data_IF_351339714841
#
_entry.id   IF_351339714841
#
_cell.length_a   1.000
_cell.length_b   1.000
_cell.length_c   1.000
_cell.angle_alpha   90.00
_cell.angle_beta   90.00
_cell.angle_gamma   90.00
#
_symmetry.space_group_name_H-M   'P 1'
#
loop_
_entity.id
_entity.type
_entity.pdbx_description
1 polymer ?
#
# COMPACT_ATOMS: atom_id res chain seq x y z
N UNK A 1 -29.32 30.84 -41.63
CA UNK A 1 -28.20 29.46 -40.67
C UNK A 1 -28.44 30.15 -38.80
N UNK A 2 -28.23 31.27 -38.54
CA UNK A 2 -28.08 31.94 -37.66
C UNK A 2 -29.69 31.67 -36.20
N UNK A 3 -30.60 31.63 -36.73
CA UNK A 3 -31.68 31.05 -36.15
C UNK A 3 -32.54 29.96 -35.82
N UNK A 4 -32.01 29.55 -36.68
CA UNK A 4 -32.31 27.82 -36.54
C UNK A 4 -31.29 26.89 -35.65
N UNK A 5 -29.96 26.87 -35.55
CA UNK A 5 -29.65 27.05 -34.85
C UNK A 5 -29.61 27.32 -33.47
N UNK A 6 -29.74 28.84 -33.07
CA UNK A 6 -30.44 29.03 -31.90
C UNK A 6 -32.01 28.60 -31.15
N UNK A 7 -32.57 27.85 -32.35
CA UNK A 7 -33.95 27.06 -31.91
C UNK A 7 -33.80 25.39 -31.52
N UNK A 8 -32.57 24.81 -32.03
CA UNK A 8 -32.31 23.75 -31.89
C UNK A 8 -31.88 24.00 -30.64
N UNK A 9 -30.52 24.43 -30.41
CA UNK A 9 -29.99 24.20 -29.07
C UNK A 9 -31.32 24.41 -27.88
N UNK A 10 -32.13 25.59 -27.83
CA UNK A 10 -33.23 25.75 -27.63
C UNK A 10 -33.89 24.23 -26.92
N UNK A 11 -33.97 23.72 -27.97
CA UNK A 11 -35.33 22.08 -27.83
C UNK A 11 -34.23 21.44 -27.16
N UNK A 12 -32.69 21.37 -27.67
CA UNK A 12 -31.64 20.32 -26.79
C UNK A 12 -31.80 20.43 -25.26
N UNK A 13 -31.76 21.76 -25.13
CA UNK A 13 -31.39 21.83 -23.50
C UNK A 13 -33.13 21.49 -22.60
N UNK A 14 -33.85 21.47 -23.65
CA UNK A 14 -35.52 21.72 -22.60
C UNK A 14 -35.51 19.69 -22.62
N UNK A 15 -34.93 19.08 -23.54
CA UNK A 15 -35.16 17.78 -23.51
C UNK A 15 -34.13 16.98 -22.30
N UNK A 16 -33.42 17.90 -21.87
CA UNK A 16 -32.15 17.84 -21.25
C UNK A 16 -32.55 17.76 -19.62
N UNK A 17 -33.47 18.83 -19.39
CA UNK A 17 -34.63 19.26 -18.73
C UNK A 17 -35.97 18.04 -17.52
N UNK A 18 -36.02 17.94 -18.78
CA UNK A 18 -37.31 16.86 -18.61
C UNK A 18 -37.02 15.15 -18.19
N UNK A 19 -35.85 14.92 -17.92
CA UNK A 19 -35.04 13.37 -17.91
C UNK A 19 -34.88 13.24 -16.42
N UNK A 20 -35.21 14.53 -15.68
CA UNK A 20 -34.45 14.25 -14.14
C UNK A 20 -35.79 14.59 -13.01
N UNK A 21 -36.98 13.84 -13.77
CA UNK A 21 -38.20 13.93 -13.16
C UNK A 21 -38.73 12.39 -12.95
N UNK A 22 -38.06 11.31 -13.58
CA UNK A 22 -38.65 10.14 -13.45
C UNK A 22 -37.97 8.63 -12.94
N UNK A 23 -36.72 8.79 -11.97
CA UNK A 23 -36.29 8.44 -11.09
C UNK A 23 -36.60 8.36 -9.15
N UNK A 24 -37.42 8.48 -8.73
CA UNK A 24 -37.77 8.65 -7.48
C UNK A 24 -39.06 7.52 -7.18
N UNK A 25 -38.94 5.87 -7.22
CA UNK A 25 -40.22 5.43 -6.89
C UNK A 25 -39.47 4.14 -6.56
N UNK A 26 -39.62 4.02 -5.23
CA UNK A 26 -39.33 2.94 -4.04
C UNK A 26 -39.87 3.43 -2.48
N UNK A 27 -41.24 3.46 -2.06
CA UNK A 27 -41.81 2.27 -1.98
C UNK A 27 -41.36 1.60 -0.21
N UNK A 28 -42.44 2.00 0.94
CA UNK A 28 -42.68 1.89 2.15
C UNK A 28 -42.08 0.80 2.32
N UNK A 29 -41.47 0.29 3.93
CA UNK A 29 -41.12 -0.84 4.18
C UNK A 29 -41.66 -0.91 5.82
N UNK A 30 -42.67 -1.85 5.70
CA UNK A 30 -43.25 -2.11 7.26
C UNK A 30 -42.82 -2.56 7.64
N UNK A 31 -42.18 -1.77 9.23
CA UNK A 31 -41.57 -2.39 10.49
C UNK A 31 -42.78 -3.13 11.33
N UNK A 32 -42.60 -3.90 11.94
CA UNK A 32 -43.64 -4.23 13.18
C UNK A 32 -42.85 -4.28 14.35
N UNK A 33 -43.58 -3.88 15.59
CA UNK A 33 -43.23 -3.76 16.48
C UNK A 33 -42.74 -5.08 17.19
N UNK A 34 -41.88 -5.02 18.42
CA UNK A 34 -42.08 -5.42 19.58
C UNK A 34 -42.56 -4.92 20.47
N UNK A 35 -43.46 -5.53 22.02
CA UNK A 35 -44.17 -5.06 22.65
C UNK A 35 -42.78 -4.75 24.02
N UNK A 36 -43.08 -3.62 25.03
CA UNK A 36 -43.40 -3.27 26.42
C UNK A 36 -41.87 -3.47 27.40
N UNK A 37 -42.05 -2.17 27.62
CA UNK A 37 -41.58 -1.72 28.82
C UNK A 37 -41.66 -2.36 29.98
N UNK A 38 -40.69 -3.15 30.97
CA UNK A 38 -41.27 -2.28 32.33
C UNK A 38 -39.68 -1.91 32.96
N UNK A 39 -40.05 -0.68 33.95
CA UNK A 39 -39.34 0.01 34.12
C UNK A 39 -38.85 -0.83 36.11
N UNK A 40 -37.21 -0.90 36.69
CA UNK A 40 -37.62 -0.46 38.13
C UNK A 40 -36.33 0.07 38.78
N UNK A 41 -36.16 0.85 39.16
CA UNK A 41 -34.48 1.47 39.71
C UNK A 41 -33.09 1.65 39.70
N UNK A 42 -32.59 2.10 39.48
CA UNK A 42 -30.99 2.80 39.57
C UNK A 42 -30.72 2.90 41.51
N UNK A 43 -29.54 3.20 41.61
CA UNK A 43 -28.38 3.04 41.33
C UNK A 43 -27.45 2.03 42.90
N UNK A 44 -26.75 1.73 42.36
CA UNK A 44 -25.42 1.58 43.59
C UNK A 44 -23.73 1.66 43.08
N UNK A 45 -23.23 2.50 43.32
CA UNK A 45 -22.02 3.09 42.89
C UNK A 45 -21.05 2.16 43.46
N UNK A 46 -20.11 0.81 42.22
CA UNK A 46 -19.01 -0.25 42.91
C UNK A 46 -18.11 0.71 41.70
N UNK A 47 -16.61 1.42 42.72
CA UNK A 47 -15.40 1.35 41.85
C UNK A 47 -14.88 0.31 41.78
N UNK A 48 -14.43 -0.21 39.94
CA UNK A 48 -13.95 -0.85 40.02
C UNK A 48 -12.02 -0.86 38.80
N UNK A 49 -11.32 -1.46 39.60
CA UNK A 49 -9.36 -1.42 38.95
C UNK A 49 -9.94 -1.51 37.49
N UNK A 50 -8.86 -1.17 36.74
CA UNK A 50 -8.64 -1.57 35.53
C UNK A 50 -8.20 -3.42 35.54
N UNK A 51 -8.97 -4.33 34.51
CA UNK A 51 -8.84 -5.66 34.18
C UNK A 51 -7.73 -5.19 32.67
N UNK A 52 -6.48 -5.93 33.01
CA UNK A 52 -5.71 -5.84 32.08
C UNK A 52 -6.01 -6.58 30.98
N UNK A 53 -6.20 -6.59 29.47
CA UNK A 53 -7.13 -7.15 28.12
C UNK A 53 -5.78 -7.40 28.19
N UNK A 54 -5.13 -8.83 27.59
CA UNK A 54 -4.95 -9.39 26.97
C UNK A 54 -5.44 -9.56 25.52
N UNK A 55 -4.18 -9.25 24.30
CA UNK A 55 -4.65 -8.79 23.27
C UNK A 55 -5.77 -9.95 22.22
N UNK A 56 -6.91 -10.15 22.06
CA UNK A 56 -8.03 -10.70 21.46
C UNK A 56 -7.05 -10.87 20.25
N UNK A 57 -6.47 -12.57 20.15
CA UNK A 57 -6.22 -13.15 18.56
C UNK A 57 -7.58 -13.21 17.48
N UNK A 58 -7.21 -11.77 16.54
CA UNK A 58 -8.37 -12.15 15.68
C UNK A 58 -8.09 -13.13 14.60
N UNK A 59 -8.76 -13.96 14.87
CA UNK A 59 -8.89 -15.20 13.79
C UNK A 59 -8.87 -14.67 12.56
N UNK A 60 -8.07 -14.99 11.42
CA UNK A 60 -8.29 -14.40 9.92
C UNK A 60 -9.48 -14.79 9.44
N UNK A 61 -10.11 -13.93 8.74
CA UNK A 61 -11.09 -13.43 7.68
C UNK A 61 -10.96 -14.61 6.83
N UNK A 62 -12.45 -15.69 6.73
CA UNK A 62 -11.93 -16.45 5.45
C UNK A 62 -11.76 -15.87 3.83
N UNK A 63 -10.76 -16.57 3.05
CA UNK A 63 -10.11 -16.21 1.70
C UNK A 63 -11.58 -16.36 0.93
N UNK A 64 -11.64 -14.95 0.40
CA UNK A 64 -12.58 -14.92 -0.59
C UNK A 64 -12.34 -16.24 -1.81
N UNK A 65 -13.03 -16.84 -2.02
CA UNK A 65 -13.19 -17.90 -3.44
C UNK A 65 -12.93 -17.22 -4.46
N UNK A 66 -13.50 -15.73 -4.89
CA UNK A 66 -13.51 -15.17 -5.73
C UNK A 66 -12.41 -14.81 -6.67
N UNK A 67 -12.05 -14.64 -7.65
CA UNK A 67 -11.01 -15.16 -8.74
C UNK A 67 -11.18 -12.92 -8.80
N UNK A 68 -9.92 -12.61 -8.48
CA UNK A 68 -9.81 -11.40 -8.97
C UNK A 68 -9.55 -11.46 -10.75
N UNK A 69 -10.31 -10.60 -11.69
CA UNK A 69 -10.21 -10.54 -13.10
C UNK A 69 -10.05 -9.56 -13.33
N UNK A 70 -8.38 -8.93 -13.66
CA UNK A 70 -7.90 -7.58 -14.23
C UNK A 70 -7.57 -8.24 -16.30
N UNK A 71 -7.80 -7.40 -16.85
CA UNK A 71 -7.54 -6.86 -18.19
C UNK A 71 -6.20 -6.22 -18.47
N UNK A 72 -5.77 -7.12 -19.03
CA UNK A 72 -3.68 -6.49 -19.63
C UNK A 72 -4.04 -6.61 -20.73
N UNK A 73 -2.72 -6.00 -21.28
CA UNK A 73 -2.13 -5.97 -22.48
C UNK A 73 -1.52 -7.25 -22.57
N UNK A 74 -0.40 -7.85 -23.64
CA UNK A 74 0.19 -8.60 -24.07
C UNK A 74 1.32 -8.56 -23.04
N UNK A 75 1.93 -9.61 -22.36
CA UNK A 75 2.95 -9.72 -21.72
C UNK A 75 4.24 -10.06 -22.59
N UNK A 76 5.37 -9.50 -22.10
CA UNK A 76 6.54 -10.07 -22.83
C UNK A 76 7.15 -11.39 -22.72
N UNK A 77 6.66 -11.85 -21.44
CA UNK A 77 6.97 -13.15 -20.44
C UNK A 77 8.49 -12.77 -19.51
N UNK A 78 8.13 -11.63 -19.15
CA UNK A 78 9.73 -11.58 -18.77
C UNK A 78 9.59 -11.03 -17.24
N UNK A 79 8.99 -12.12 -16.36
CA UNK A 79 8.79 -11.84 -15.20
C UNK A 79 9.42 -11.78 -14.15
N UNK A 80 10.63 -10.52 -14.53
CA UNK A 80 11.85 -10.71 -13.52
C UNK A 80 12.02 -9.37 -13.03
N UNK A 81 11.85 -8.98 -11.88
CA UNK A 81 12.27 -7.76 -11.41
C UNK A 81 13.45 -6.87 -11.70
N UNK A 82 14.12 -7.82 -12.48
CA UNK A 82 15.45 -7.32 -12.67
C UNK A 82 15.42 -6.51 -14.23
N UNK A 83 14.56 -6.99 -14.93
CA UNK A 83 14.94 -7.36 -16.94
C UNK A 83 13.18 -7.20 -17.68
N UNK A 84 12.02 -7.16 -16.44
CA UNK A 84 10.85 -6.78 -16.88
C UNK A 84 11.25 -5.92 -18.37
N UNK A 85 10.53 -6.50 -19.06
CA UNK A 85 9.98 -5.16 -20.50
C UNK A 85 9.42 -4.52 -21.00
N UNK A 86 8.19 -4.75 -19.86
CA UNK A 86 6.69 -3.92 -19.93
C UNK A 86 6.04 -3.65 -18.90
N UNK A 87 5.35 -2.86 -18.75
CA UNK A 87 4.68 -2.67 -16.96
C UNK A 87 3.98 -3.47 -16.95
N UNK A 88 2.98 -4.54 -17.56
CA UNK A 88 2.63 -5.82 -17.22
C UNK A 88 3.09 -6.80 -16.74
N UNK A 89 4.51 -7.06 -17.56
CA UNK A 89 5.55 -8.01 -16.59
C UNK A 89 5.81 -7.43 -15.59
N UNK A 90 6.41 -6.23 -15.14
CA UNK A 90 6.53 -5.78 -13.68
C UNK A 90 5.54 -5.68 -12.85
N UNK A 91 4.15 -5.67 -12.71
CA UNK A 91 2.89 -6.12 -12.53
C UNK A 91 3.00 -7.47 -11.70
N UNK A 92 3.30 -8.39 -12.89
CA UNK A 92 3.83 -9.92 -12.27
C UNK A 92 4.78 -9.90 -11.09
N UNK A 93 5.83 -9.38 -11.59
CA UNK A 93 6.80 -9.40 -10.35
C UNK A 93 6.47 -8.83 -9.34
N UNK A 94 5.95 -7.65 -9.39
CA UNK A 94 5.68 -6.65 -8.05
C UNK A 94 4.33 -7.64 -7.53
N UNK A 95 3.17 -8.37 -8.06
CA UNK A 95 2.61 -9.20 -7.50
C UNK A 95 3.24 -10.46 -7.32
N UNK A 96 3.90 -10.67 -6.91
CA UNK A 96 4.95 -12.45 -6.79
C UNK A 96 5.85 -12.04 -5.74
N UNK A 97 6.60 -10.79 -6.15
CA UNK A 97 8.23 -10.37 -4.91
C UNK A 97 7.06 -9.68 -3.44
N UNK A 98 8.33 -9.80 -2.47
CA UNK A 98 7.87 -8.77 -1.50
C UNK A 98 8.64 -7.97 -1.35
N UNK A 99 8.13 -6.64 -0.89
CA UNK A 99 9.29 -5.47 -0.73
C UNK A 99 9.64 -5.44 0.77
N UNK A 100 10.74 -4.49 0.56
CA UNK A 100 11.27 -3.74 1.73
C UNK A 100 10.15 -3.15 2.81
N UNK A 101 9.56 -2.43 2.12
CA UNK A 101 8.44 -1.31 3.08
C UNK A 101 7.45 -1.46 1.94
N UNK A 102 6.66 -1.00 2.58
CA UNK A 102 4.95 -0.55 1.80
C UNK A 102 4.57 0.91 1.89
N UNK A 103 3.49 1.21 1.38
CA UNK A 103 2.82 2.61 1.89
C UNK A 103 1.20 2.35 1.96
N UNK A 104 1.10 3.40 2.52
CA UNK A 104 -0.40 3.29 2.86
C UNK A 104 -1.17 4.03 1.86
N UNK A 105 -2.66 3.94 1.72
CA UNK A 105 -3.83 4.33 0.79
C UNK A 105 -3.23 6.20 0.54
N UNK A 106 -3.12 6.98 1.56
CA UNK A 106 -2.90 8.02 1.15
C UNK A 106 -1.28 8.36 0.44
N UNK A 107 -0.28 7.11 0.34
CA UNK A 107 1.13 7.65 -0.22
C UNK A 107 2.58 7.44 1.06
N UNK A 108 1.61 7.72 2.10
CA UNK A 108 2.40 7.69 3.51
C UNK A 108 3.36 6.64 3.53
N UNK A 109 4.74 6.30 3.96
CA UNK A 109 5.42 5.06 3.89
C UNK A 109 5.19 4.32 5.00
N UNK A 110 5.23 3.20 5.28
CA UNK A 110 4.89 2.55 6.62
C UNK A 110 6.12 1.95 7.10
N UNK A 111 6.88 3.20 7.89
CA UNK A 111 8.00 2.67 8.36
C UNK A 111 8.20 1.22 9.05
N UNK A 112 7.63 1.31 9.96
CA UNK A 112 7.18 0.17 11.49
C UNK A 112 6.43 -0.98 10.87
N UNK A 113 6.03 -1.57 9.21
CA UNK A 113 5.10 -2.16 9.19
C UNK A 113 5.71 -3.79 8.68
N UNK A 114 7.46 -3.96 9.26
CA UNK A 114 7.76 -4.89 9.60
C UNK A 114 8.26 -5.89 10.90
N UNK A 115 6.47 -5.58 11.34
CA UNK A 115 6.26 -7.12 12.61
C UNK A 115 4.95 -7.43 12.15
N UNK A 116 5.24 -8.90 12.69
CA UNK A 116 3.37 -9.56 12.90
C UNK A 116 2.46 -8.74 13.10
N UNK A 117 2.73 -7.52 14.15
CA UNK A 117 1.36 -7.13 13.99
C UNK A 117 1.05 -5.92 12.90
N UNK A 118 1.99 -5.32 11.88
CA UNK A 118 1.95 -4.86 11.28
C UNK A 118 2.18 -2.96 11.50
N UNK A 119 1.80 -2.10 10.58
CA UNK A 119 1.20 -1.00 11.56
C UNK A 119 0.14 -0.52 10.69
N UNK A 120 -1.11 0.49 11.80
CA UNK A 120 -2.51 0.78 11.25
C UNK A 120 -2.00 2.35 10.59
N UNK A 121 -2.37 2.38 9.56
CA UNK A 121 -3.12 4.12 9.19
C UNK A 121 -4.46 3.49 8.69
N UNK A 122 -5.03 4.91 9.01
CA UNK A 122 -6.15 5.59 8.57
C UNK A 122 -6.75 5.74 7.32
N UNK A 123 -7.57 5.60 6.60
CA UNK A 123 -8.14 6.09 5.51
C UNK A 123 -9.12 6.43 5.39
N UNK A 124 -9.93 7.55 5.44
CA UNK A 124 -11.33 8.00 5.30
C UNK A 124 -12.13 7.43 6.75
N UNK A 125 -11.95 7.39 7.58
CA UNK A 125 -12.25 6.37 9.11
C UNK A 125 -12.29 5.33 8.85
N UNK A 126 -11.47 4.40 8.05
CA UNK A 126 -11.58 3.40 8.04
C UNK A 126 -9.57 3.07 8.29
N UNK A 127 -9.55 2.14 9.62
CA UNK A 127 -8.51 1.53 9.39
C UNK A 127 -7.56 0.72 9.06
N UNK A 128 -6.59 0.64 8.30
CA UNK A 128 -5.99 -0.49 7.43
C UNK A 128 -4.56 -1.10 8.28
N UNK A 129 -4.55 -1.93 8.72
CA UNK A 129 -3.34 -2.81 8.55
C UNK A 129 -2.64 -3.21 7.37
N UNK A 130 -1.30 -2.46 7.88
CA UNK A 130 -0.35 -2.63 6.61
C UNK A 130 0.84 -3.37 6.42
N UNK A 131 1.17 -4.07 6.00
CA UNK A 131 2.80 -5.75 6.44
C UNK A 131 3.82 -4.93 5.50
N UNK A 132 4.82 -5.14 5.96
CA UNK A 132 6.29 -5.34 5.13
C UNK A 132 7.19 -6.58 5.58
N UNK A 133 8.42 -6.51 4.50
CA UNK A 133 9.60 -7.16 4.89
C UNK A 133 10.29 -6.71 6.09
N UNK A 134 10.19 -5.40 6.10
CA UNK A 134 11.18 -4.53 7.55
C UNK A 134 10.63 -3.46 7.68
N UNK A 135 11.56 -3.01 8.95
CA UNK A 135 11.19 -1.51 9.37
C UNK A 135 12.96 -1.01 9.15
N UNK A 136 11.98 0.50 9.07
CA UNK A 136 13.02 1.15 8.56
C UNK A 136 13.26 2.19 9.55
N UNK A 137 14.44 2.84 10.20
CA UNK A 137 14.63 3.90 11.11
C UNK A 137 15.78 4.86 10.10
N UNK A 138 15.73 6.04 10.33
CA UNK A 138 16.89 6.95 9.29
C UNK A 138 17.36 7.77 10.16
N UNK A 139 18.42 8.13 10.45
CA UNK A 139 19.29 8.54 10.69
C UNK A 139 20.44 9.76 9.99
N UNK A 140 19.98 11.06 10.22
CA UNK A 140 21.18 12.02 9.73
C UNK A 140 22.19 12.50 10.34
N UNK A 141 23.28 12.89 9.51
CA UNK A 141 24.53 13.07 10.28
C UNK A 141 24.65 14.37 9.45
N UNK A 142 24.58 15.58 10.12
CA UNK A 142 24.85 17.15 9.78
C UNK A 142 26.47 17.13 9.79
N UNK A 143 26.78 18.07 8.75
CA UNK A 143 28.17 18.30 8.51
C UNK A 143 28.83 19.74 9.48
N UNK A 144 27.49 20.22 9.92
CA UNK A 144 27.78 21.38 10.75
C UNK A 144 26.36 21.86 11.04
N UNK A 145 26.42 22.54 11.92
CA UNK A 145 25.25 23.13 12.70
C UNK A 145 24.35 24.15 12.03
N UNK A 146 24.86 24.08 10.42
CA UNK A 146 23.94 24.44 9.48
C UNK A 146 22.56 24.04 8.99
N UNK A 147 22.16 22.90 9.19
CA UNK A 147 21.25 22.04 8.50
C UNK A 147 22.18 21.35 7.29
N UNK A 148 23.23 20.99 7.33
CA UNK A 148 23.84 20.43 5.36
C UNK A 148 24.23 19.08 6.16
N UNK A 149 23.54 18.47 5.70
CA UNK A 149 23.59 17.00 5.71
C UNK A 149 24.72 16.39 5.57
N UNK A 150 25.82 15.67 6.11
CA UNK A 150 26.76 14.96 5.44
C UNK A 150 26.02 13.55 5.06
N UNK A 151 25.82 12.50 5.68
CA UNK A 151 25.37 11.19 5.89
C UNK A 151 23.79 10.98 6.09
N UNK A 152 23.44 10.32 5.37
CA UNK A 152 21.70 9.69 5.98
C UNK A 152 22.18 8.28 5.53
N UNK A 153 22.02 7.57 6.86
CA UNK A 153 21.67 6.20 7.44
C UNK A 153 20.04 5.83 7.75
N UNK A 154 20.24 4.40 6.76
CA UNK A 154 19.07 3.78 6.65
C UNK A 154 19.08 2.57 7.28
N UNK A 155 18.68 2.18 8.63
CA UNK A 155 18.81 1.05 9.42
C UNK A 155 17.77 0.37 9.07
N UNK A 156 18.00 -0.66 7.93
CA UNK A 156 16.73 -1.90 7.55
C UNK A 156 17.05 -2.98 8.64
N UNK A 157 15.42 -3.09 9.25
CA UNK A 157 15.09 -4.59 10.65
C UNK A 157 14.43 -5.10 9.70
N UNK A 158 15.32 -6.60 9.18
CA UNK A 158 14.47 -7.44 8.27
C UNK A 158 13.81 -8.75 9.48
N UNK A 159 12.34 -8.76 8.62
CA UNK A 159 11.49 -9.93 9.88
C UNK A 159 12.73 -11.47 9.49
N UNK A 160 11.88 -12.33 10.82
CA UNK A 160 13.30 -13.56 10.73
C UNK A 160 11.69 -14.63 10.14
N UNK A 161 10.35 -14.52 9.82
CA UNK A 161 9.49 -15.34 9.43
C UNK A 161 9.30 -15.61 8.04
N UNK A 162 9.78 -14.82 7.29
CA UNK A 162 9.19 -14.55 5.87
C UNK A 162 10.61 -15.89 5.40
N UNK A 163 9.50 -16.74 4.23
CA UNK A 163 10.30 -17.66 3.28
C UNK A 163 9.69 -17.19 2.30
N UNK A 164 11.21 -17.89 0.76
CA UNK A 164 10.79 -18.05 -0.21
C UNK A 164 9.68 -19.53 -0.69
N UNK A 165 9.37 -18.99 -1.80
CA UNK A 165 8.01 -20.38 -1.98
C UNK A 165 8.99 -21.97 -1.92
N UNK A 166 10.11 -22.23 -2.21
CA UNK A 166 10.65 -23.35 -1.56
C UNK A 166 11.22 -23.45 -0.55
N UNK A 167 10.39 -22.41 0.56
CA UNK A 167 10.76 -22.87 1.61
C UNK A 167 12.45 -22.16 2.35
N UNK A 168 13.18 -21.48 1.65
CA UNK A 168 14.27 -20.52 2.03
C UNK A 168 13.92 -19.80 2.94
N UNK A 169 14.51 -19.06 4.05
CA UNK A 169 14.38 -18.35 4.62
C UNK A 169 14.93 -16.89 3.38
N UNK A 170 14.20 -15.53 4.09
CA UNK A 170 14.29 -14.43 3.15
C UNK A 170 15.60 -13.86 4.44
N UNK A 171 16.41 -13.42 3.70
CA UNK A 171 18.18 -12.93 4.38
C UNK A 171 18.26 -11.80 3.71
N UNK A 172 19.24 -10.90 4.71
CA UNK A 172 19.63 -9.76 4.09
C UNK A 172 20.58 -9.67 3.08
N UNK A 173 21.35 -11.15 2.66
CA UNK A 173 21.70 -11.29 1.75
C UNK A 173 21.28 -11.37 0.47
N UNK A 174 20.14 -11.58 0.49
CA UNK A 174 18.84 -11.57 -0.55
C UNK A 174 18.62 -10.33 -0.95
N UNK A 175 18.46 -9.07 -0.04
CA UNK A 175 18.79 -7.70 -0.40
C UNK A 175 19.36 -7.29 -0.81
N UNK A 176 20.61 -7.64 -0.40
CA UNK A 176 22.10 -7.15 -1.01
C UNK A 176 22.56 -7.56 -2.35
N UNK A 177 22.28 -8.74 -2.50
CA UNK A 177 22.41 -9.57 -4.04
C UNK A 177 21.78 -8.30 -5.16
N UNK A 178 20.39 -7.88 -4.34
CA UNK A 178 19.99 -7.01 -5.68
C UNK A 178 20.35 -6.05 -5.52
N UNK A 179 21.48 -5.50 -5.04
CA UNK A 179 22.09 -4.03 -5.38
C UNK A 179 22.94 -4.14 -5.64
N UNK A 180 23.78 -5.29 -5.61
CA UNK A 180 24.58 -5.99 -6.75
C UNK A 180 24.68 -6.56 -7.99
N UNK A 181 23.28 -6.45 -7.93
CA UNK A 181 22.99 -6.92 -9.76
C UNK A 181 22.44 -5.68 -10.44
N UNK A 182 21.84 -4.58 -9.47
CA UNK A 182 21.56 -3.81 -10.10
C UNK A 182 23.01 -2.44 -10.20
N UNK A 183 24.04 -2.83 -10.02
CA UNK A 183 24.80 -2.05 -9.73
C UNK A 183 26.33 -3.11 -10.59
N UNK A 184 26.31 -4.48 -11.06
CA UNK A 184 26.76 -5.16 -12.24
C UNK A 184 26.99 -4.44 -13.64
N UNK A 185 28.28 -3.95 -13.59
CA UNK A 185 28.56 -3.43 -15.06
C UNK A 185 27.95 -3.98 -16.48
N UNK A 186 28.02 -5.08 -16.41
CA UNK A 186 26.69 -5.81 -17.56
C UNK A 186 25.04 -6.29 -17.01
N UNK A 187 24.76 -5.31 -16.39
CA UNK A 187 23.20 -5.69 -16.01
C UNK A 187 22.85 -4.38 -17.14
N UNK A 188 22.14 -5.17 -17.98
CA UNK A 188 21.30 -4.36 -19.27
C UNK A 188 19.62 -3.99 -18.99
N UNK A 189 19.03 -3.86 -17.75
CA UNK A 189 17.54 -3.79 -17.59
C UNK A 189 17.72 -2.34 -17.44
N UNK A 190 16.10 -1.88 -17.56
CA UNK A 190 16.23 -0.40 -17.25
C UNK A 190 16.26 -0.04 -15.62
N UNK A 191 16.05 -0.33 -14.45
CA UNK A 191 16.25 0.08 -12.82
C UNK A 191 17.50 0.25 -12.94
N UNK A 192 18.18 1.37 -12.46
CA UNK A 192 19.36 1.57 -11.98
C UNK A 192 19.32 2.17 -10.77
N UNK A 193 20.73 1.96 -9.98
CA UNK A 193 21.09 3.15 -9.20
C UNK A 193 21.84 3.85 -9.30
N UNK A 194 22.09 4.01 -10.38
CA UNK A 194 23.11 5.21 -10.73
C UNK A 194 22.88 6.76 -10.47
N UNK A 195 21.94 7.10 -9.97
CA UNK A 195 21.55 8.55 -9.66
C UNK A 195 21.43 8.29 -7.76
N UNK A 196 21.47 7.75 -7.40
CA UNK A 196 21.76 7.52 -5.58
C UNK A 196 22.91 7.40 -5.45
N UNK A 197 23.54 8.27 -4.13
CA UNK A 197 24.50 8.33 -3.80
C UNK A 197 24.93 7.53 -2.50
N UNK A 198 24.68 6.37 -2.97
CA UNK A 198 24.90 5.07 -1.93
C UNK A 198 26.94 5.33 -1.90
N UNK A 199 27.60 5.69 -0.43
CA UNK A 199 28.59 5.20 -0.25
C UNK A 199 28.89 3.90 -0.83
N UNK A 200 30.56 4.14 -1.46
CA UNK A 200 31.02 3.31 -1.73
C UNK A 200 30.80 2.10 -3.28
N UNK A 201 29.24 2.73 -3.94
CA UNK A 201 28.51 2.03 -4.80
C UNK A 201 29.06 2.64 -6.53
N UNK A 202 29.69 4.07 -6.39
CA UNK A 202 30.53 4.33 -7.49
C UNK A 202 31.43 3.60 -7.85
N UNK A 203 32.69 3.57 -6.82
CA UNK A 203 33.92 2.42 -6.74
C UNK A 203 33.47 1.14 -7.39
N UNK A 204 32.50 0.24 -6.80
CA UNK A 204 32.19 -0.77 -7.02
C UNK A 204 31.67 -1.18 -8.43
N UNK A 205 30.82 -0.06 -8.86
CA UNK A 205 30.41 0.22 -10.61
C UNK A 205 32.16 0.20 -11.49
N UNK A 206 32.38 1.04 -11.17
CA UNK A 206 33.69 1.67 -11.95
C UNK A 206 35.09 1.25 -11.93
N UNK A 207 34.96 0.20 -10.89
CA UNK A 207 35.97 -1.01 -10.30
C UNK A 207 37.11 0.14 -10.31
N UNK A 208 37.32 0.96 -9.76
CA UNK A 208 38.21 2.36 -9.66
C UNK A 208 38.37 3.07 -7.95
N UNK A 209 39.09 2.77 -7.13
CA UNK A 209 39.59 2.91 -6.26
C UNK A 209 39.38 4.30 -6.38
N UNK A 210 38.66 5.59 -5.49
CA UNK A 210 38.55 6.92 -5.18
C UNK A 210 39.94 7.67 -4.65
#
# INVERSE_FOLDING_TARGET
MKKTTKLLAMLLALVMVVGLVAACGNGEAEETDPPATDATDAPDETETEPEETDPEETDPEPAADTPLVVGYNQFSQKFSPYYADTSYDQDVADFTQVSLLTNDRAGELMLQAGTPAGQVSEYNGVPYTYYAAANLEIETVDAEDDGTIEETIYRFKLRDDITFSDGEPLTIDDVIFSFYAFSDPKYTGSSTLYSVPIVGMNEYRTQTSA
#
